data_IF_196027124532
#
_entry.id   IF_196027124532
#
_cell.length_a   1.000
_cell.length_b   1.000
_cell.length_c   1.000
_cell.angle_alpha   90.00
_cell.angle_beta   90.00
_cell.angle_gamma   90.00
#
_symmetry.space_group_name_H-M   'P 1'
#
loop_
_entity.id
_entity.type
_entity.pdbx_description
1 polymer ?
#
# COMPACT_ATOMS: atom_id res chain seq x y z
N UNK A 1 -37.35 15.03 21.40
CA UNK A 1 -36.03 14.31 21.17
C UNK A 1 -35.06 14.76 22.45
N UNK A 2 -34.86 14.76 23.35
CA UNK A 2 -34.01 15.49 23.84
C UNK A 2 -32.66 16.12 23.57
N UNK A 3 -32.32 17.65 22.91
CA UNK A 3 -31.08 17.38 22.78
C UNK A 3 -29.88 17.53 23.78
N UNK A 4 -28.86 16.99 22.95
CA UNK A 4 -27.84 16.75 23.98
C UNK A 4 -27.11 17.73 24.64
N UNK A 5 -26.53 17.91 26.05
CA UNK A 5 -26.37 19.25 26.53
C UNK A 5 -24.89 19.35 25.87
N UNK A 6 -23.94 18.87 25.56
CA UNK A 6 -23.15 18.95 24.69
C UNK A 6 -23.20 20.22 23.54
N UNK A 7 -24.42 19.71 22.27
CA UNK A 7 -24.63 20.00 21.59
C UNK A 7 -24.67 21.74 22.06
N UNK A 8 -25.76 21.72 22.53
CA UNK A 8 -26.36 23.09 23.37
C UNK A 8 -25.19 24.18 23.61
N UNK A 9 -24.11 23.29 24.65
CA UNK A 9 -22.73 24.26 24.81
C UNK A 9 -21.96 24.67 23.76
N UNK A 10 -22.10 23.55 22.53
CA UNK A 10 -20.85 24.17 21.33
C UNK A 10 -21.91 25.04 20.57
N UNK A 11 -23.07 25.50 20.47
CA UNK A 11 -24.16 26.13 19.62
C UNK A 11 -24.41 27.64 20.42
N UNK A 12 -23.76 27.43 21.69
CA UNK A 12 -23.59 28.59 22.35
C UNK A 12 -22.33 29.59 22.25
N UNK A 13 -21.48 28.63 21.23
CA UNK A 13 -20.40 29.76 20.89
C UNK A 13 -20.27 29.87 19.48
N UNK A 14 -21.42 29.96 18.87
CA UNK A 14 -20.81 29.59 17.17
C UNK A 14 -20.08 30.87 16.21
N UNK A 15 -19.88 31.85 17.30
CA UNK A 15 -18.67 33.04 16.93
C UNK A 15 -17.62 32.13 16.50
N UNK A 16 -17.00 31.37 17.46
CA UNK A 16 -15.43 30.89 17.74
C UNK A 16 -15.86 30.09 16.83
N UNK A 17 -17.15 29.23 16.57
CA UNK A 17 -16.73 27.87 15.64
C UNK A 17 -16.72 28.39 14.08
N UNK A 18 -17.14 29.83 13.80
CA UNK A 18 -17.28 29.98 12.68
C UNK A 18 -16.00 30.33 12.56
N UNK A 19 -15.30 31.42 13.54
CA UNK A 19 -14.00 32.15 13.36
C UNK A 19 -12.67 30.22 13.34
N UNK A 20 -13.21 29.38 13.98
CA UNK A 20 -12.34 28.60 13.49
C UNK A 20 -12.98 27.81 12.28
N UNK A 21 -13.94 27.62 12.03
CA UNK A 21 -14.42 27.11 10.85
C UNK A 21 -13.58 27.90 9.74
N UNK A 22 -13.91 28.91 9.64
CA UNK A 22 -12.80 30.00 8.20
C UNK A 22 -11.22 29.83 8.40
N UNK A 23 -10.75 29.86 9.57
CA UNK A 23 -9.29 29.61 9.88
C UNK A 23 -8.66 28.16 9.62
N UNK A 24 -9.40 26.71 9.46
CA UNK A 24 -9.38 26.08 9.13
C UNK A 24 -9.69 25.54 7.81
N UNK A 25 -10.28 26.27 7.22
CA UNK A 25 -10.04 26.31 5.81
C UNK A 25 -8.90 26.97 4.86
N UNK A 26 -8.55 27.88 5.54
CA UNK A 26 -7.66 29.21 5.37
C UNK A 26 -5.84 28.15 5.26
N UNK A 27 -6.20 27.53 6.60
CA UNK A 27 -4.94 26.86 6.65
C UNK A 27 -5.24 25.23 5.89
N UNK A 28 -6.34 24.66 5.94
CA UNK A 28 -6.19 23.42 4.48
C UNK A 28 -5.68 24.14 3.43
N UNK A 29 -6.68 25.20 2.96
CA UNK A 29 -5.80 25.57 1.59
C UNK A 29 -4.09 26.21 1.82
N UNK A 30 -3.60 26.64 2.48
CA UNK A 30 -2.00 26.86 2.57
C UNK A 30 -1.56 25.78 2.97
N UNK A 31 -1.93 24.88 3.29
CA UNK A 31 -1.39 23.43 3.36
C UNK A 31 -1.15 22.67 1.83
N UNK A 32 -2.24 22.84 1.28
CA UNK A 32 -2.31 22.12 -0.20
C UNK A 32 -1.76 23.25 -1.00
N UNK A 33 -1.84 24.28 -0.78
CA UNK A 33 -1.28 25.22 -2.21
C UNK A 33 0.11 26.17 -1.82
N UNK A 34 1.33 26.22 -2.10
CA UNK A 34 2.19 27.26 -2.48
C UNK A 34 1.97 28.28 -3.21
N UNK A 35 1.99 29.95 -2.58
CA UNK A 35 2.25 30.82 -4.01
C UNK A 35 3.20 30.96 -4.08
N UNK A 36 3.39 30.71 -5.66
CA UNK A 36 4.94 30.79 -6.29
C UNK A 36 4.38 32.36 -7.45
N UNK A 37 5.35 33.28 -7.37
CA UNK A 37 5.28 34.36 -8.10
C UNK A 37 3.62 35.29 -8.60
N UNK A 38 3.04 34.84 -7.78
CA UNK A 38 1.34 35.25 -7.25
C UNK A 38 0.51 33.92 -7.89
N UNK A 39 1.33 32.89 -8.82
CA UNK A 39 0.38 32.08 -8.98
C UNK A 39 -0.01 31.20 -7.64
N UNK A 40 -1.27 30.51 -7.32
CA UNK A 40 -1.53 29.54 -6.39
C UNK A 40 -1.16 28.31 -6.97
N UNK A 41 -0.04 27.35 -6.77
CA UNK A 41 0.43 26.42 -6.96
C UNK A 41 0.41 24.76 -6.04
N UNK A 42 -0.31 24.37 -6.63
CA UNK A 42 -0.40 22.87 -5.98
C UNK A 42 1.06 22.49 -5.12
N UNK A 43 1.08 22.01 -4.14
CA UNK A 43 2.48 21.92 -3.15
C UNK A 43 2.63 20.89 -3.78
N UNK A 44 1.48 19.89 -3.72
CA UNK A 44 1.33 17.93 -4.38
C UNK A 44 2.21 18.17 -5.57
N UNK A 45 3.53 17.64 -5.95
CA UNK A 45 3.64 17.41 -7.42
C UNK A 45 2.53 16.60 -8.04
N UNK A 46 2.26 17.09 -9.28
CA UNK A 46 1.60 15.47 -9.58
C UNK A 46 2.22 14.68 -10.75
N UNK A 47 1.66 13.47 -9.82
CA UNK A 47 2.38 12.38 -10.67
C UNK A 47 1.50 11.41 -11.32
N UNK A 48 1.91 11.12 -12.38
CA UNK A 48 0.97 11.12 -13.68
C UNK A 48 2.06 8.98 -13.66
N UNK A 49 0.90 8.32 -14.11
CA UNK A 49 1.23 7.11 -13.69
C UNK A 49 1.12 6.08 -15.42
N UNK A 50 1.54 5.69 -16.31
CA UNK A 50 0.74 4.73 -17.46
C UNK A 50 1.56 3.34 -17.70
N UNK A 51 0.46 2.31 -17.53
CA UNK A 51 0.47 0.77 -17.96
C UNK A 51 0.33 0.84 -18.98
N UNK A 52 1.52 0.06 -19.61
CA UNK A 52 1.40 -0.93 -20.79
C UNK A 52 0.76 -2.60 -20.29
N UNK A 53 -0.37 -3.12 -20.83
CA UNK A 53 -0.71 -4.48 -20.57
C UNK A 53 -0.31 -5.54 -21.06
N UNK A 54 0.75 -6.33 -20.51
CA UNK A 54 1.34 -7.34 -21.92
C UNK A 54 0.74 -8.72 -21.47
N UNK A 55 -0.09 -9.71 -22.56
CA UNK A 55 -0.22 -10.73 -21.92
C UNK A 55 0.67 -11.61 -22.25
N UNK A 56 1.12 -13.15 -21.13
CA UNK A 56 1.90 -13.76 -21.02
C UNK A 56 1.34 -14.88 -22.03
N UNK A 57 1.73 -15.30 -23.46
CA UNK A 57 1.13 -16.33 -24.06
C UNK A 57 2.73 -17.44 -24.91
N UNK A 58 1.78 -18.07 -25.61
CA UNK A 58 2.99 -18.56 -26.60
C UNK A 58 2.69 -18.47 -27.89
N UNK A 59 3.40 -18.66 -28.87
CA UNK A 59 3.91 -18.73 -30.23
C UNK A 59 2.77 -18.86 -30.89
N UNK A 60 2.12 -19.97 -30.44
CA UNK A 60 0.50 -20.87 -30.91
C UNK A 60 -0.59 -20.52 -29.54
N UNK A 61 -0.91 -19.68 -29.68
CA UNK A 61 -1.94 -19.64 -28.73
C UNK A 61 -3.08 -20.34 -28.89
N UNK A 62 -3.38 -21.63 -27.93
CA UNK A 62 -5.03 -22.50 -27.97
C UNK A 62 -5.87 -21.48 -27.47
N UNK A 63 -6.06 -19.96 -27.72
CA UNK A 63 -7.20 -19.98 -27.03
C UNK A 63 -8.59 -19.82 -27.50
N UNK A 64 -8.62 -20.19 -28.66
CA UNK A 64 -10.03 -20.72 -29.29
C UNK A 64 -10.23 -22.11 -29.73
N UNK A 65 -8.76 -23.05 -29.14
CA UNK A 65 -9.10 -24.59 -29.56
C UNK A 65 -9.79 -24.83 -28.38
N UNK A 66 -11.46 -25.88 -28.54
CA UNK A 66 -11.75 -26.44 -27.53
C UNK A 66 -11.55 -27.82 -27.41
N UNK A 67 -10.34 -28.79 -27.87
CA UNK A 67 -10.51 -29.95 -27.90
C UNK A 67 -8.56 -30.18 -28.89
N UNK A 68 -7.65 -30.55 -27.87
CA UNK A 68 -6.29 -30.67 -28.44
C UNK A 68 -6.21 -31.89 -28.76
N UNK A 69 -5.51 -32.54 -30.09
CA UNK A 69 -5.52 -33.48 -30.80
C UNK A 69 -4.55 -34.33 -30.08
N UNK A 70 -4.80 -35.26 -29.25
CA UNK A 70 -3.84 -36.20 -28.54
C UNK A 70 -2.30 -36.57 -30.11
N UNK A 71 -1.04 -36.05 -29.52
CA UNK A 71 -0.29 -36.67 -30.30
C UNK A 71 0.28 -38.28 -29.65
N UNK A 72 0.28 -39.43 -30.92
CA UNK A 72 0.61 -40.81 -30.73
C UNK A 72 2.19 -40.54 -31.10
N UNK A 73 3.16 -40.98 -30.25
CA UNK A 73 4.76 -41.12 -31.04
C UNK A 73 4.77 -42.65 -30.84
N UNK A 74 4.95 -43.22 -32.03
CA UNK A 74 5.31 -44.59 -31.96
C UNK A 74 6.70 -44.95 -30.62
N UNK A 75 7.16 -45.72 -30.17
CA UNK A 75 8.17 -45.73 -29.68
C UNK A 75 9.59 -47.03 -30.93
N UNK A 76 10.52 -46.41 -30.66
CA UNK A 76 11.45 -47.02 -31.76
C UNK A 76 11.44 -48.56 -31.15
N UNK A 77 11.32 -49.37 -32.39
CA UNK A 77 11.36 -50.73 -32.07
C UNK A 77 13.15 -51.56 -32.29
N UNK A 78 13.99 -52.11 -31.38
CA UNK A 78 14.69 -52.63 -31.49
C UNK A 78 14.69 -53.53 -32.69
N UNK A 79 15.42 -53.67 -33.63
CA UNK A 79 15.07 -54.85 -34.78
C UNK A 79 15.12 -55.89 -34.40
N UNK A 80 14.50 -57.13 -35.13
CA UNK A 80 14.52 -58.04 -35.89
C UNK A 80 14.30 -59.23 -34.87
N UNK A 81 13.28 -59.69 -34.74
CA UNK A 81 12.97 -61.13 -34.66
C UNK A 81 11.59 -61.35 -33.19
N UNK A 82 10.67 -61.90 -33.43
CA UNK A 82 9.26 -62.10 -32.84
C UNK A 82 8.58 -60.95 -32.24
N UNK A 83 7.12 -60.66 -33.14
CA UNK A 83 6.45 -59.58 -32.31
C UNK A 83 5.77 -59.33 -30.97
N UNK A 84 6.77 -57.92 -30.75
CA UNK A 84 6.69 -57.38 -29.42
C UNK A 84 5.70 -56.57 -29.09
N UNK A 85 4.22 -55.98 -28.49
CA UNK A 85 3.44 -54.95 -28.18
C UNK A 85 3.96 -53.73 -28.50
N UNK A 86 3.34 -52.74 -29.45
CA UNK A 86 4.22 -51.60 -29.05
C UNK A 86 3.49 -50.79 -27.70
N UNK A 87 4.82 -50.90 -27.17
CA UNK A 87 4.18 -49.87 -26.13
C UNK A 87 4.54 -48.38 -26.61
N UNK A 88 3.49 -47.48 -26.17
CA UNK A 88 3.76 -45.87 -26.51
C UNK A 88 3.58 -45.76 -25.36
N UNK A 89 5.07 -44.90 -25.37
CA UNK A 89 5.21 -44.10 -24.12
C UNK A 89 4.53 -42.63 -24.13
N UNK A 90 3.48 -42.52 -23.64
CA UNK A 90 3.32 -41.38 -23.63
C UNK A 90 3.68 -40.29 -22.61
N UNK A 91 4.52 -39.16 -22.65
CA UNK A 91 4.74 -38.26 -22.30
C UNK A 91 3.77 -37.15 -22.03
N UNK A 92 3.18 -37.36 -20.71
CA UNK A 92 2.38 -35.78 -20.06
C UNK A 92 2.77 -34.86 -20.14
N UNK A 93 1.84 -34.22 -20.93
CA UNK A 93 2.40 -32.58 -20.92
C UNK A 93 2.43 -31.91 -20.07
N UNK A 94 3.45 -31.41 -19.57
CA UNK A 94 3.78 -30.38 -17.85
C UNK A 94 3.52 -29.00 -18.46
N UNK A 95 1.81 -28.66 -18.45
CA UNK A 95 1.64 -27.51 -18.46
C UNK A 95 2.49 -26.41 -17.41
N UNK A 96 2.66 -25.17 -18.68
CA UNK A 96 3.50 -24.08 -18.53
C UNK A 96 2.36 -23.35 -17.29
N UNK A 97 2.55 -23.26 -16.08
CA UNK A 97 2.10 -22.42 -15.52
C UNK A 97 2.01 -20.83 -15.46
N UNK A 98 2.03 -19.96 -16.37
CA UNK A 98 1.64 -19.03 -17.21
C UNK A 98 1.60 -17.83 -16.34
N UNK A 99 0.48 -18.16 -15.41
CA UNK A 99 -0.22 -17.38 -14.38
C UNK A 99 0.62 -17.53 -13.27
N UNK A 100 1.52 -18.16 -12.53
CA UNK A 100 2.37 -18.51 -11.33
C UNK A 100 3.52 -17.43 -11.99
N UNK A 101 3.83 -18.07 -13.38
CA UNK A 101 5.41 -17.54 -13.70
C UNK A 101 5.10 -15.73 -14.07
N UNK A 102 4.26 -14.98 -14.37
CA UNK A 102 3.28 -13.47 -14.48
C UNK A 102 4.17 -12.94 -13.09
N UNK A 103 4.07 -13.31 -11.91
CA UNK A 103 4.83 -13.29 -10.66
C UNK A 103 5.91 -12.77 -10.69
N UNK A 104 7.16 -13.71 -11.36
CA UNK A 104 8.39 -13.57 -11.34
C UNK A 104 8.60 -12.95 -12.55
N UNK A 105 8.16 -12.30 -13.62
CA UNK A 105 8.11 -12.11 -14.62
C UNK A 105 7.98 -10.47 -14.68
N UNK A 106 7.14 -10.15 -13.57
CA UNK A 106 6.92 -8.53 -13.21
C UNK A 106 7.94 -8.08 -12.16
N UNK A 107 8.66 -9.06 -11.30
CA UNK A 107 9.97 -8.72 -10.47
C UNK A 107 11.03 -9.00 -11.40
N UNK A 108 11.50 -9.26 -12.64
CA UNK A 108 11.92 -9.23 -14.13
C UNK A 108 11.88 -7.71 -14.39
N UNK A 109 10.59 -7.94 -14.80
CA UNK A 109 10.02 -6.20 -15.69
C UNK A 109 10.54 -5.22 -14.51
N UNK A 110 10.49 -5.42 -13.21
CA UNK A 110 10.82 -4.36 -12.46
C UNK A 110 13.00 -4.43 -12.03
N UNK A 111 13.46 -5.52 -12.56
CA UNK A 111 14.69 -5.52 -12.41
C UNK A 111 15.75 -3.92 -13.15
N UNK A 112 16.65 -3.74 -12.30
CA UNK A 112 17.62 -2.90 -12.22
C UNK A 112 18.29 -3.12 -13.76
N UNK A 113 18.21 -4.04 -14.54
CA UNK A 113 18.69 -4.15 -15.88
C UNK A 113 17.56 -3.54 -16.64
N UNK A 114 16.31 -3.96 -16.77
CA UNK A 114 15.29 -2.98 -17.43
C UNK A 114 15.13 -2.07 -17.10
N UNK A 115 15.83 -1.22 -15.44
CA UNK A 115 15.59 0.12 -15.52
C UNK A 115 16.40 1.15 -16.16
N UNK A 116 18.04 0.41 -16.25
CA UNK A 116 19.40 0.97 -16.84
C UNK A 116 18.94 1.04 -17.96
N UNK A 117 18.30 -0.31 -18.64
CA UNK A 117 18.58 -0.42 -20.27
C UNK A 117 17.48 0.90 -21.04
N UNK A 118 16.28 1.19 -19.98
CA UNK A 118 15.17 2.30 -20.49
C UNK A 118 15.92 3.32 -20.12
N UNK A 119 16.36 3.50 -19.18
CA UNK A 119 16.86 5.34 -18.88
C UNK A 119 18.01 5.45 -19.57
N UNK A 120 18.71 4.46 -20.39
CA UNK A 120 19.84 4.65 -21.62
C UNK A 120 19.24 5.24 -22.81
N UNK A 121 18.19 4.40 -23.47
CA UNK A 121 17.05 4.94 -24.15
C UNK A 121 16.46 6.44 -24.52
N UNK A 122 15.85 6.56 -23.43
CA UNK A 122 14.99 7.64 -23.07
C UNK A 122 15.75 8.91 -22.47
N UNK A 123 17.42 8.83 -22.08
CA UNK A 123 18.24 9.99 -21.95
C UNK A 123 18.62 9.95 -20.18
N UNK A 124 18.57 9.49 -19.30
CA UNK A 124 18.03 8.94 -18.22
C UNK A 124 17.18 9.18 -17.34
N UNK A 125 17.12 9.04 -16.01
CA UNK A 125 15.48 9.26 -15.53
C UNK A 125 15.98 10.48 -14.69
N UNK A 126 14.20 11.21 -14.30
CA UNK A 126 14.43 12.45 -13.79
C UNK A 126 14.23 11.92 -12.21
N UNK A 127 14.46 13.18 -11.34
CA UNK A 127 13.57 12.95 -9.83
C UNK A 127 12.21 12.10 -9.71
N UNK A 128 11.64 11.54 -9.38
CA UNK A 128 9.77 10.93 -9.10
C UNK A 128 9.69 9.84 -10.57
N UNK A 129 11.15 10.08 -10.91
CA UNK A 129 10.50 8.96 -12.28
C UNK A 129 10.87 7.63 -11.98
N UNK A 130 10.17 6.71 -12.14
CA UNK A 130 10.13 5.24 -11.47
C UNK A 130 9.72 4.44 -12.77
N UNK A 131 9.86 2.89 -12.87
CA UNK A 131 9.57 2.34 -13.40
C UNK A 131 9.27 0.71 -13.18
N UNK A 132 8.04 0.52 -12.87
CA UNK A 132 7.36 -1.01 -12.06
C UNK A 132 7.19 -1.73 -12.68
N UNK A 133 6.78 -2.83 -12.33
CA UNK A 133 5.28 -4.06 -13.38
C UNK A 133 4.74 -4.69 -11.92
N UNK A 134 3.53 -4.93 -11.91
CA UNK A 134 2.57 -6.05 -11.35
C UNK A 134 1.61 -6.88 -11.92
N UNK A 135 2.02 -7.56 -11.37
CA UNK A 135 0.46 -8.82 -11.71
C UNK A 135 -0.57 -8.60 -11.29
N UNK A 136 -1.74 -8.15 -12.54
CA UNK A 136 -2.93 -8.33 -12.65
C UNK A 136 -3.50 -9.25 -11.59
N UNK A 137 -4.49 -9.04 -10.56
CA UNK A 137 -5.14 -10.43 -10.28
C UNK A 137 -6.78 -10.08 -10.03
N UNK A 138 -7.22 -9.19 -10.89
CA UNK A 138 -8.32 -8.63 -11.15
C UNK A 138 -9.21 -8.22 -12.41
N UNK A 139 -10.27 -8.71 -12.55
CA UNK A 139 -10.54 -8.68 -13.92
C UNK A 139 -10.62 -7.45 -14.56
N UNK A 140 -10.70 -6.74 -15.53
CA UNK A 140 -10.25 -5.83 -16.50
C UNK A 140 -11.21 -4.65 -16.13
N UNK A 141 -12.79 -5.06 -15.56
CA UNK A 141 -14.07 -4.27 -15.34
C UNK A 141 -14.34 -4.49 -13.86
N UNK A 142 -13.77 -5.27 -13.02
CA UNK A 142 -14.40 -6.03 -11.91
C UNK A 142 -14.27 -5.12 -10.77
N UNK A 143 -14.93 -4.81 -9.60
CA UNK A 143 -14.71 -4.32 -8.21
C UNK A 143 -14.34 -5.33 -7.73
N UNK A 144 -12.66 -4.86 -7.19
CA UNK A 144 -12.65 -5.73 -5.85
C UNK A 144 -13.15 -6.76 -4.73
N UNK A 145 -14.46 -6.21 -4.88
CA UNK A 145 -16.14 -6.53 -3.74
C UNK A 145 -15.76 -8.26 -4.24
N UNK A 146 -15.34 -8.78 -5.90
CA UNK A 146 -15.64 -10.35 -5.72
C UNK A 146 -14.46 -10.85 -6.81
N UNK A 147 -13.47 -10.52 -5.97
CA UNK A 147 -11.87 -11.14 -6.32
C UNK A 147 -12.23 -12.80 -6.47
N UNK A 148 -13.02 -13.10 -7.76
CA UNK A 148 -12.86 -14.47 -8.50
C UNK A 148 -11.38 -15.00 -8.78
N UNK A 149 -10.76 -16.00 -8.38
CA UNK A 149 -9.31 -16.41 -8.23
C UNK A 149 -9.22 -16.62 -9.74
N UNK A 150 -9.83 -16.00 -10.81
CA UNK A 150 -9.16 -16.06 -12.47
C UNK A 150 -7.60 -15.30 -12.55
N UNK A 151 -6.43 -15.59 -12.19
CA UNK A 151 -5.31 -15.92 -12.68
C UNK A 151 -4.89 -15.36 -13.67
N UNK A 152 -4.83 -14.10 -14.40
CA UNK A 152 -4.62 -14.06 -15.84
C UNK A 152 -3.29 -14.21 -15.89
N UNK A 153 -2.36 -14.72 -17.36
CA UNK A 153 -1.34 -14.72 -17.55
C UNK A 153 -0.81 -12.98 -17.59
N UNK A 154 -1.03 -11.75 -16.94
CA UNK A 154 -1.20 -10.50 -17.59
C UNK A 154 -0.23 -9.82 -16.33
N UNK A 155 0.68 -8.81 -17.02
CA UNK A 155 1.62 -8.23 -16.53
C UNK A 155 1.43 -6.96 -17.04
N UNK A 156 1.07 -5.67 -15.61
CA UNK A 156 1.25 -4.58 -16.12
C UNK A 156 2.59 -3.73 -16.06
N UNK A 157 3.14 -3.19 -17.07
CA UNK A 157 4.24 -2.41 -16.95
C UNK A 157 4.12 -0.98 -16.68
N UNK A 158 4.64 -0.41 -15.88
CA UNK A 158 4.11 1.43 -15.02
C UNK A 158 5.47 2.13 -15.29
N UNK A 159 5.48 2.98 -16.10
CA UNK A 159 5.64 4.26 -15.98
C UNK A 159 5.79 5.30 -15.36
N UNK A 160 5.96 5.82 -14.41
CA UNK A 160 5.45 7.46 -13.35
C UNK A 160 6.38 8.11 -13.67
N UNK A 161 6.04 9.27 -13.83
CA UNK A 161 6.36 10.51 -13.92
C UNK A 161 5.95 11.68 -14.04
N UNK A 162 6.03 13.06 -13.35
CA UNK A 162 5.84 14.38 -13.24
C UNK A 162 4.83 14.78 -14.92
N UNK A 163 5.27 14.38 -15.76
CA UNK A 163 4.59 14.36 -16.92
C UNK A 163 3.66 13.29 -17.74
N UNK A 164 2.92 13.55 -17.78
CA UNK A 164 1.89 12.44 -18.70
C UNK A 164 2.64 11.55 -20.04
N UNK A 165 2.79 12.52 -20.97
CA UNK A 165 3.68 12.22 -21.85
C UNK A 165 5.03 11.54 -21.67
N UNK A 166 5.41 11.70 -20.89
CA UNK A 166 6.79 11.05 -20.11
C UNK A 166 6.66 9.86 -19.49
N UNK A 167 5.20 9.34 -18.62
CA UNK A 167 5.12 8.07 -17.85
C UNK A 167 4.55 7.37 -19.35
N UNK A 168 3.95 7.59 -19.96
CA UNK A 168 3.81 6.99 -21.22
C UNK A 168 5.00 6.31 -22.18
N UNK A 169 5.80 6.96 -22.44
CA UNK A 169 7.05 7.00 -23.29
C UNK A 169 7.65 6.02 -22.23
N UNK A 170 8.19 6.30 -20.75
CA UNK A 170 8.71 5.03 -19.96
C UNK A 170 8.05 3.81 -19.66
N UNK A 171 6.63 3.68 -19.60
CA UNK A 171 5.94 2.44 -19.74
C UNK A 171 6.31 1.77 -21.38
N UNK A 172 5.94 2.36 -22.22
CA UNK A 172 6.06 1.46 -23.67
C UNK A 172 7.78 1.58 -23.81
N UNK A 173 8.68 2.28 -23.26
CA UNK A 173 10.25 1.65 -23.45
C UNK A 173 10.41 0.54 -22.68
N UNK A 174 9.96 0.64 -21.55
CA UNK A 174 9.95 -0.79 -20.00
C UNK A 174 9.48 -1.55 -21.16
N UNK A 175 7.94 -1.37 -21.42
CA UNK A 175 7.66 -2.96 -22.35
C UNK A 175 8.49 -3.45 -23.57
N UNK A 176 9.12 -2.31 -24.12
CA UNK A 176 10.23 -3.10 -25.18
C UNK A 176 11.21 -3.89 -25.25
N UNK A 177 12.23 -2.69 -23.91
CA UNK A 177 13.31 -3.84 -23.35
C UNK A 177 12.96 -4.92 -22.66
N UNK A 178 11.56 -5.11 -21.89
CA UNK A 178 11.83 -6.18 -21.17
C UNK A 178 11.73 -7.09 -22.24
N UNK A 179 10.80 -6.87 -23.11
CA UNK A 179 10.68 -7.82 -24.55
C UNK A 179 11.86 -8.45 -25.16
N UNK A 180 13.10 -7.33 -25.60
CA UNK A 180 13.75 -7.55 -26.04
C UNK A 180 15.00 -8.72 -25.35
N UNK A 181 14.83 -8.41 -23.90
CA UNK A 181 15.65 -9.06 -23.04
C UNK A 181 14.87 -10.22 -22.53
N UNK A 182 13.43 -10.61 -22.47
CA UNK A 182 13.07 -12.08 -22.48
C UNK A 182 13.68 -12.59 -24.07
N UNK A 183 13.26 -12.39 -24.95
CA UNK A 183 13.71 -12.67 -26.33
C UNK A 183 15.10 -13.29 -26.37
N UNK A 184 16.12 -12.41 -26.20
CA UNK A 184 17.31 -12.73 -25.93
C UNK A 184 17.86 -13.47 -24.92
N UNK A 185 17.14 -13.56 -23.58
CA UNK A 185 17.72 -15.09 -22.72
C UNK A 185 16.66 -16.11 -23.08
N UNK A 186 15.96 -16.06 -24.09
CA UNK A 186 15.31 -17.21 -24.94
C UNK A 186 16.33 -18.01 -25.60
N UNK A 187 16.08 -16.84 -26.42
CA UNK A 187 16.95 -17.40 -27.59
C UNK A 187 18.68 -17.87 -26.81
N UNK A 188 19.56 -17.67 -26.38
CA UNK A 188 20.62 -17.64 -25.22
C UNK A 188 20.55 -18.88 -24.99
N UNK A 189 19.27 -19.28 -24.06
CA UNK A 189 18.94 -20.71 -23.93
C UNK A 189 18.74 -21.80 -24.68
N UNK A 190 18.57 -21.29 -26.01
CA UNK A 190 18.35 -21.79 -26.80
C UNK A 190 16.78 -22.49 -27.52
N UNK A 191 15.95 -21.67 -26.39
CA UNK A 191 14.59 -22.20 -26.19
C UNK A 191 13.76 -22.30 -28.17
N UNK A 192 13.18 -23.07 -28.47
CA UNK A 192 13.00 -22.92 -30.11
C UNK A 192 11.58 -22.12 -29.68
N UNK A 193 12.08 -21.52 -31.18
CA UNK A 193 10.50 -20.70 -31.64
C UNK A 193 9.37 -20.43 -31.53
N UNK A 194 9.28 -22.01 -31.39
CA UNK A 194 7.25 -22.43 -31.39
C UNK A 194 6.86 -22.69 -30.32
N UNK A 195 8.09 -22.93 -28.66
CA UNK A 195 7.51 -23.05 -27.97
C UNK A 195 8.16 -21.44 -26.59
N UNK A 196 7.84 -20.48 -27.53
CA UNK A 196 8.91 -19.10 -26.46
C UNK A 196 7.77 -19.00 -25.98
N UNK A 197 7.94 -18.15 -24.75
CA UNK A 197 7.46 -17.32 -24.04
C UNK A 197 7.31 -16.12 -25.19
N UNK A 198 5.91 -15.54 -25.27
CA UNK A 198 5.67 -14.39 -26.48
C UNK A 198 4.93 -13.18 -25.04
N UNK A 199 5.36 -12.20 -25.45
CA UNK A 199 4.74 -10.74 -25.00
C UNK A 199 4.12 -10.27 -25.91
N UNK A 200 2.60 -10.50 -25.35
CA UNK A 200 1.82 -9.61 -26.41
C UNK A 200 0.97 -8.35 -25.91
N UNK A 201 1.42 -7.86 -26.25
CA UNK A 201 0.89 -6.07 -25.44
C UNK A 201 -0.48 -5.65 -26.12
N UNK A 202 -1.93 -6.15 -24.59
CA UNK A 202 -3.02 -5.64 -24.80
C UNK A 202 -3.34 -4.62 -25.35
N UNK A 203 -2.82 -3.34 -24.56
CA UNK A 203 -3.30 -2.78 -24.43
C UNK A 203 -1.64 -1.44 -24.41
N UNK A 204 -2.02 -0.12 -25.02
CA UNK A 204 -0.73 0.80 -25.06
C UNK A 204 -0.70 1.47 -23.69
N UNK A 205 0.10 2.14 -23.08
CA UNK A 205 0.42 2.89 -22.23
C UNK A 205 -0.49 4.09 -22.50
N UNK A 206 -1.27 4.64 -21.51
CA UNK A 206 -2.19 6.15 -21.20
C UNK A 206 -1.83 6.21 -19.85
N UNK A 207 -1.80 7.56 -20.22
CA UNK A 207 -1.49 8.49 -18.28
C UNK A 207 -2.66 8.70 -17.89
N UNK A 208 -2.61 8.17 -16.32
CA UNK A 208 -3.73 8.31 -15.89
C UNK A 208 -3.26 9.26 -14.45
N UNK A 209 -3.77 9.99 -13.75
CA UNK A 209 -3.54 10.34 -12.70
C UNK A 209 -2.76 9.20 -11.14
N UNK A 210 -1.40 9.26 -11.12
CA UNK A 210 -1.15 8.12 -10.24
C UNK A 210 -2.07 8.29 -8.69
N UNK A 211 -2.14 7.07 -7.55
CA UNK A 211 -2.74 7.20 -6.29
C UNK A 211 -2.20 7.79 -5.63
N UNK A 212 -2.79 8.38 -4.89
CA UNK A 212 -2.24 9.93 -4.19
C UNK A 212 -1.68 10.89 -4.92
N UNK A 213 -1.55 11.56 -5.79
CA UNK A 213 -1.78 12.44 -6.23
C UNK A 213 -3.00 13.53 -6.39
N UNK A 214 -3.95 13.28 -5.42
CA UNK A 214 -5.01 13.52 -4.95
C UNK A 214 -4.64 15.10 -3.68
N UNK A 215 -4.44 15.98 -4.76
CA UNK A 215 -4.03 17.51 -3.42
C UNK A 215 -4.95 17.36 -2.00
N UNK A 216 -6.21 16.98 -2.35
CA UNK A 216 -6.91 16.83 -1.18
C UNK A 216 -6.98 16.03 0.16
N UNK A 217 -6.24 15.17 0.12
CA UNK A 217 -6.17 14.40 1.32
C UNK A 217 -5.43 15.22 2.54
N UNK A 218 -4.02 16.30 2.13
CA UNK A 218 -3.26 16.89 2.88
C UNK A 218 -4.25 18.20 3.37
N UNK A 219 -5.09 18.29 2.32
CA UNK A 219 -5.98 19.78 2.74
C UNK A 219 -7.06 19.37 3.59
N UNK A 220 -7.51 18.28 3.66
CA UNK A 220 -8.74 17.87 4.35
C UNK A 220 -8.34 17.32 5.81
N UNK A 221 -7.17 16.78 5.90
CA UNK A 221 -6.62 16.34 7.06
C UNK A 221 -6.38 17.59 8.23
N UNK A 222 -5.62 18.60 7.35
CA UNK A 222 -4.74 20.13 8.13
C UNK A 222 -6.54 20.66 8.83
N UNK A 223 -7.35 20.64 7.60
CA UNK A 223 -8.37 21.65 7.95
C UNK A 223 -9.36 21.32 9.01
N UNK A 224 -9.65 19.80 9.28
CA UNK A 224 -9.90 18.61 9.85
C UNK A 224 -9.56 19.01 11.51
N UNK A 225 -8.24 19.11 11.52
CA UNK A 225 -7.38 18.97 12.52
C UNK A 225 -7.04 20.38 13.50
N UNK A 226 -7.61 21.28 12.19
CA UNK A 226 -7.73 22.51 12.94
C UNK A 226 -8.86 23.25 13.68
N UNK A 227 -9.87 22.38 13.04
CA UNK A 227 -10.99 22.89 13.34
C UNK A 227 -11.43 22.32 14.81
N UNK A 228 -10.82 20.97 14.56
CA UNK A 228 -11.24 19.67 15.95
C UNK A 228 -10.08 20.49 16.90
N UNK A 229 -9.33 21.43 16.87
CA UNK A 229 -8.26 21.90 18.07
C UNK A 229 -9.53 23.27 18.65
N UNK A 230 -9.91 23.96 17.85
CA UNK A 230 -11.07 25.04 17.40
C UNK A 230 -12.16 24.46 18.73
N UNK A 231 -12.86 23.29 18.22
CA UNK A 231 -14.04 22.78 18.99
C UNK A 231 -13.12 21.92 20.49
N UNK A 232 -12.63 21.46 20.74
CA UNK A 232 -11.71 21.52 22.04
C UNK A 232 -11.45 22.72 23.09
N UNK A 233 -10.66 23.80 21.96
CA UNK A 233 -10.76 24.89 22.77
C UNK A 233 -11.89 25.81 23.05
N UNK A 234 -13.38 25.93 22.56
CA UNK A 234 -14.65 26.28 22.65
C UNK A 234 -15.01 25.13 23.84
N UNK A 235 -15.04 24.08 24.16
CA UNK A 235 -15.54 23.22 25.26
C UNK A 235 -14.87 23.74 26.48
N UNK A 236 -13.19 24.04 26.65
CA UNK A 236 -12.43 24.61 27.68
C UNK A 236 -12.90 25.67 27.77
N UNK A 237 -13.25 26.81 27.67
CA UNK A 237 -13.61 27.81 27.26
C UNK A 237 -14.97 27.81 28.30
N UNK A 238 -15.80 26.88 27.63
CA UNK A 238 -17.06 26.54 28.40
C UNK A 238 -16.79 25.81 29.79
N UNK A 239 -15.86 25.27 29.82
CA UNK A 239 -15.79 24.40 30.82
C UNK A 239 -15.53 25.77 32.36
N UNK A 240 -14.13 26.47 31.80
CA UNK A 240 -13.85 27.86 32.44
C UNK A 240 -15.05 28.89 32.93
N UNK A 241 -15.45 28.78 32.39
CA UNK A 241 -16.85 30.07 32.04
C UNK A 241 -18.04 29.64 33.25
N UNK A 242 -18.27 28.26 32.98
CA UNK A 242 -19.18 27.17 33.88
C UNK A 242 -18.62 27.07 35.52
N UNK A 243 -17.30 27.19 35.69
CA UNK A 243 -16.82 26.57 36.42
C UNK A 243 -16.62 28.33 37.34
N UNK A 244 -16.58 29.44 36.63
CA UNK A 244 -16.79 30.87 37.36
C UNK A 244 -18.08 31.18 38.17
N UNK A 245 -18.40 30.63 36.91
CA UNK A 245 -20.33 31.15 37.66
C UNK A 245 -20.61 30.75 38.67
N UNK A 246 -20.05 29.04 38.94
CA UNK A 246 -20.28 28.96 40.34
C UNK A 246 -19.93 29.01 41.86
N UNK A 247 -18.36 29.60 41.08
CA UNK A 247 -17.56 30.00 42.50
C UNK A 247 -18.37 31.25 43.07
N UNK A 248 -18.98 31.93 41.95
CA UNK A 248 -19.28 33.18 42.10
C UNK A 248 -20.77 32.99 42.63
N UNK A 249 -22.24 31.97 42.89
CA UNK A 249 -23.17 31.79 43.03
C UNK A 249 -22.62 31.20 44.89
N UNK A 250 -21.51 30.68 44.98
CA UNK A 250 -21.53 30.12 46.25
C UNK A 250 -20.93 31.52 47.18
N UNK A 251 -20.40 32.26 46.81
CA UNK A 251 -20.23 33.77 47.97
C UNK A 251 -21.33 34.36 48.21
N UNK A 252 -22.39 34.82 47.57
CA UNK A 252 -23.56 35.21 48.09
C UNK A 252 -24.33 34.68 48.86
N UNK A 253 -24.38 33.48 48.84
CA UNK A 253 -25.39 32.50 49.79
C UNK A 253 -24.62 32.54 51.47
N UNK A 254 -23.63 32.72 51.48
CA UNK A 254 -23.21 33.15 52.90
C UNK A 254 -23.31 34.13 53.49
N UNK A 255 -23.55 35.46 53.28
CA UNK A 255 -24.21 36.82 53.98
C UNK A 255 -25.50 36.46 54.59
N UNK A 256 -26.53 36.05 54.18
CA UNK A 256 -28.01 35.55 55.05
C UNK A 256 -27.51 34.56 56.21
N UNK A 257 -26.77 33.45 56.08
CA UNK A 257 -26.76 32.34 56.99
C UNK A 257 -26.41 32.70 58.14
N UNK A 258 -26.21 34.10 58.80
CA UNK A 258 -25.74 34.43 59.83
C UNK A 258 -27.30 35.01 60.73
N UNK A 259 -28.10 35.44 60.47
CA UNK A 259 -29.14 36.01 60.70
C UNK A 259 -30.31 35.52 62.15
N UNK A 260 -30.35 34.12 61.66
CA UNK A 260 -30.76 33.08 62.61
C UNK A 260 -30.66 31.90 63.47
N UNK A 261 -29.31 31.87 64.11
CA UNK A 261 -29.33 30.83 65.38
C UNK A 261 -30.04 30.60 66.61
N UNK A 262 -31.22 30.29 66.73
CA UNK A 262 -31.16 30.17 68.46
C UNK A 262 -30.45 28.83 69.06
N UNK A 263 -29.86 29.26 69.83
CA UNK A 263 -29.44 28.55 70.29
C UNK A 263 -29.88 27.31 71.06
N UNK A 264 -29.98 26.20 70.54
CA UNK A 264 -30.57 24.50 71.65
C UNK A 264 -29.06 24.35 72.32
N UNK A 265 -29.12 24.19 73.53
CA UNK A 265 -27.88 23.89 74.45
C UNK A 265 -28.26 22.34 74.28
N UNK A 266 -27.31 21.58 74.62
CA UNK A 266 -27.22 20.43 75.17
C UNK A 266 -27.58 18.93 74.71
N UNK A 267 -26.76 17.78 74.74
CA UNK A 267 -27.39 17.24 75.70
C UNK A 267 -26.20 15.74 75.21
N UNK A 268 -24.97 15.52 75.81
CA UNK A 268 -24.19 14.59 75.85
C UNK A 268 -25.14 12.58 75.10
N UNK A 269 -24.05 12.48 74.57
CA UNK A 269 -24.02 11.11 74.93
C UNK A 269 -22.60 10.25 74.26
N UNK A 270 -21.58 9.73 74.69
CA UNK A 270 -20.69 8.50 74.61
C UNK A 270 -21.38 7.83 73.73
N UNK A 271 -20.60 7.42 72.58
CA UNK A 271 -20.07 5.77 72.07
C UNK A 271 -18.86 5.58 71.74
N UNK A 272 -18.01 5.17 71.80
CA UNK A 272 -17.10 4.64 71.40
C UNK A 272 -16.62 3.59 70.11
N UNK A 273 -15.72 2.84 69.33
CA UNK A 273 -15.68 2.57 68.37
C UNK A 273 -16.04 1.04 67.48
N UNK A 274 -16.57 0.96 66.84
CA UNK A 274 -17.10 -0.73 66.18
C UNK A 274 -15.97 -0.50 65.06
N UNK A 275 -15.23 -1.34 64.59
CA UNK A 275 -14.42 -2.32 64.03
C UNK A 275 -15.61 -3.24 63.43
N UNK A 276 -15.91 -3.03 61.98
CA UNK A 276 -16.31 -4.29 61.30
C UNK A 276 -16.16 -3.80 59.87
N UNK A 277 -15.68 -4.55 58.64
CA UNK A 277 -15.57 -5.59 58.23
C UNK A 277 -16.89 -5.74 56.55
N UNK A 278 -15.93 -5.74 55.47
CA UNK A 278 -16.64 -6.68 54.58
C UNK A 278 -17.91 -5.75 53.75
N UNK A 279 -17.29 -5.56 52.42
CA UNK A 279 -18.47 -6.09 51.10
C UNK A 279 -17.78 -5.36 50.03
N UNK A 280 -16.95 -6.81 49.73
CA UNK A 280 -16.73 -7.34 48.22
C UNK A 280 -18.09 -6.62 47.28
N UNK A 281 -17.91 -6.19 46.25
CA UNK A 281 -19.33 -6.01 45.45
C UNK A 281 -18.21 -6.72 43.89
N UNK A 282 -18.59 -7.59 43.69
CA UNK A 282 -18.35 -8.57 42.59
C UNK A 282 -19.82 -8.46 41.70
N UNK A 283 -19.31 -7.73 40.27
CA UNK A 283 -20.17 -7.45 39.11
C UNK A 283 -19.32 -7.43 38.04
N UNK A 284 -18.93 -8.40 37.31
CA UNK A 284 -19.53 -9.92 36.58
C UNK A 284 -20.54 -9.21 35.32
N UNK A 285 -20.15 -8.47 34.97
CA UNK A 285 -20.75 -8.66 32.73
C UNK A 285 -19.78 -8.95 32.21
N UNK A 286 -18.75 -9.77 32.05
CA UNK A 286 -19.05 -10.59 30.52
C UNK A 286 -19.66 -10.08 29.36
N UNK A 287 -18.39 -9.55 28.63
CA UNK A 287 -18.75 -9.29 26.93
C UNK A 287 -17.29 -10.20 26.55
N UNK A 288 -17.65 -11.61 25.68
CA UNK A 288 -17.48 -11.98 24.85
C UNK A 288 -17.15 -11.25 23.54
N UNK A 289 -15.69 -11.17 23.46
CA UNK A 289 -15.36 -10.73 22.00
C UNK A 289 -14.30 -11.72 21.92
N UNK A 290 -13.91 -12.31 21.17
CA UNK A 290 -12.78 -13.25 20.00
C UNK A 290 -12.28 -12.21 19.54
N UNK A 291 -10.76 -11.75 20.11
CA UNK A 291 -9.79 -11.47 18.57
C UNK A 291 -8.06 -12.22 19.32
N UNK A 292 -7.68 -13.37 18.50
CA UNK A 292 -6.92 -13.71 18.02
C UNK A 292 -5.50 -12.95 17.80
N UNK A 293 -5.14 -12.27 18.19
CA UNK A 293 -3.87 -11.46 18.24
C UNK A 293 -2.50 -11.92 19.20
N UNK A 294 -1.93 -12.98 18.54
CA UNK A 294 -0.18 -13.35 19.16
C UNK A 294 0.52 -12.16 19.20
N UNK A 295 1.16 -12.14 20.06
CA UNK A 295 2.20 -10.24 20.31
C UNK A 295 3.27 -10.96 18.92
N UNK A 296 3.78 -10.32 18.05
CA UNK A 296 5.26 -10.54 17.22
C UNK A 296 5.85 -9.65 18.38
N UNK A 297 6.84 -10.97 19.05
CA UNK A 297 8.33 -10.62 19.95
C UNK A 297 9.33 -10.17 18.55
N UNK A 298 9.70 -8.44 18.50
CA UNK A 298 10.17 -7.88 17.94
C UNK A 298 11.45 -8.06 18.20
N UNK A 299 12.43 -8.96 17.80
CA UNK A 299 13.51 -9.73 18.04
C UNK A 299 14.98 -8.36 17.76
N UNK A 300 15.34 -7.89 18.08
CA UNK A 300 16.47 -7.59 18.03
C UNK A 300 17.53 -7.90 17.33
N UNK A 301 18.35 -7.43 16.11
CA UNK A 301 19.56 -8.25 16.24
C UNK A 301 20.46 -7.00 15.79
N UNK A 302 21.36 -6.53 16.75
CA UNK A 302 22.71 -5.59 16.50
C UNK A 302 23.26 -6.82 16.42
N UNK A 303 24.34 -5.86 15.31
CA UNK A 303 25.60 -6.22 15.20
C UNK A 303 26.42 -6.85 15.29
N UNK A 304 26.87 -7.17 13.73
CA UNK A 304 28.25 -8.36 13.78
C UNK A 304 29.06 -7.37 12.15
N UNK A 305 30.02 -6.30 12.32
CA UNK A 305 31.33 -5.96 12.38
C UNK A 305 32.35 -7.41 11.58
N UNK A 306 32.69 -6.89 10.22
CA UNK A 306 33.98 -7.27 9.72
C UNK A 306 34.81 -8.00 9.53
N UNK A 307 34.97 -8.36 8.15
CA UNK A 307 36.22 -8.52 7.92
C UNK A 307 36.86 -9.81 8.40
N UNK A 308 37.45 -9.99 6.88
CA UNK A 308 38.79 -11.28 6.73
C UNK A 308 38.62 -12.81 5.87
N UNK A 309 39.43 -12.61 4.80
CA UNK A 309 39.21 -13.87 4.11
C UNK A 309 39.01 -13.85 3.22
N UNK A 310 39.20 -14.12 1.60
CA UNK A 310 41.22 -14.77 0.97
C UNK A 310 40.99 -14.01 -0.23
N UNK A 311 42.22 -13.62 -0.28
CA UNK A 311 42.97 -13.46 -1.90
C UNK A 311 43.12 -14.92 -1.85
N UNK A 312 42.69 -15.23 -3.09
CA UNK A 312 43.47 -16.63 -3.64
C UNK A 312 43.65 -16.29 -5.21
N UNK A 313 45.42 -15.53 -5.22
CA UNK A 313 45.55 -15.70 -6.76
C UNK A 313 45.66 -17.42 -7.19
N UNK A 314 45.76 -17.03 -8.41
CA UNK A 314 45.91 -17.95 -9.45
C UNK A 314 45.54 -17.02 -10.76
N UNK A 315 47.07 -16.72 -11.16
CA UNK A 315 48.29 -17.38 -11.68
C UNK A 315 47.99 -18.44 -12.59
N UNK A 316 47.56 -17.77 -14.26
CA UNK A 316 48.04 -18.75 -15.16
C UNK A 316 48.68 -17.11 -16.31
N UNK A 317 49.57 -16.76 -16.02
CA UNK A 317 50.78 -16.42 -17.07
C UNK A 317 51.13 -17.86 -17.91
N UNK A 318 51.16 -17.62 -19.14
CA UNK A 318 52.09 -17.91 -19.90
C UNK A 318 51.76 -18.28 -21.18
N UNK A 319 52.40 -17.31 -22.13
CA UNK A 319 52.98 -17.96 -23.34
C UNK A 319 52.08 -18.58 -24.36
N UNK A 320 51.76 -18.38 -25.85
CA UNK A 320 52.69 -17.98 -26.74
C UNK A 320 52.26 -17.50 -27.68
N UNK A 321 52.26 -16.45 -28.79
CA UNK A 321 53.23 -16.32 -30.09
C UNK A 321 52.38 -17.01 -31.21
N UNK A 322 52.11 -16.38 -32.21
CA UNK A 322 53.06 -16.35 -33.42
C UNK A 322 51.74 -16.67 -34.76
N UNK A 323 52.45 -15.64 -36.13
CA UNK A 323 52.63 -15.89 -37.15
C UNK A 323 51.18 -15.82 -38.14
N UNK A 324 51.46 -15.43 -38.90
CA UNK A 324 51.43 -15.36 -40.24
C UNK A 324 50.11 -15.65 -40.73
N UNK A 325 49.05 -15.32 -41.86
CA UNK A 325 48.36 -15.04 -42.82
C UNK A 325 48.01 -13.56 -43.59
#
# INVERSE_FOLDING_TARGET
MEQPRYVRRLLNQKILLIIGLVVAVAAGLLAGFTIKDGAIESRVERTYQASSTVLLTSAQPTYFQVEIPGSTQALPQPSASAAPDQQVVVTESTPIDLSGNAIILAYLASSDEVVDSVASEVGGLEDGEAITAVRRTTQPAGDEQFGGRLELPIIDIVGVSTSPARAELLAAEATSVFSDIVLREQTEWGVPEDVRLVLDEVNAPVAGEGEGSNPAIPIVVVAVGVLLLFIALALIIEAVRDRRRRAGDDADDTDDAYATAEPVADDDDDDAPIAGVRRSKRSSSRSVASDDTAPIRRRGRTGQTAEALSASSVENDDATADARR
#
